data_IF_251663098113
#
_entry.id   IF_251663098113
#
_cell.length_a   1.000
_cell.length_b   1.000
_cell.length_c   1.000
_cell.angle_alpha   90.00
_cell.angle_beta   90.00
_cell.angle_gamma   90.00
#
_symmetry.space_group_name_H-M   'P 1'
#
loop_
_entity.id
_entity.type
_entity.pdbx_description
1 polymer ?
#
# COMPACT_ATOMS: atom_id res chain seq x y z
N UNK A 1 13.54 2.65 41.67
CA UNK A 1 14.44 3.77 40.98
C UNK A 1 13.82 4.92 40.83
N UNK A 2 14.61 5.64 41.04
CA UNK A 2 14.36 7.22 41.36
C UNK A 2 14.21 7.55 39.14
N UNK A 3 12.46 8.06 38.91
CA UNK A 3 12.30 8.07 37.78
C UNK A 3 12.64 9.72 36.81
N UNK A 4 13.42 10.19 35.70
CA UNK A 4 14.11 11.36 35.59
C UNK A 4 13.35 12.24 35.99
N UNK A 5 12.20 12.21 35.90
CA UNK A 5 11.38 13.46 36.21
C UNK A 5 10.48 13.57 37.62
N UNK A 6 11.92 12.78 38.56
CA UNK A 6 10.85 12.60 39.90
C UNK A 6 11.22 13.83 40.58
N UNK A 7 11.74 14.89 40.66
CA UNK A 7 12.12 15.63 40.97
C UNK A 7 10.99 16.61 41.97
N UNK A 8 9.80 16.87 41.50
CA UNK A 8 8.56 17.10 42.63
C UNK A 8 7.90 16.37 43.50
N UNK A 9 7.79 15.47 42.86
CA UNK A 9 6.91 14.27 43.62
C UNK A 9 7.65 13.64 45.07
N UNK A 10 6.30 13.45 45.66
CA UNK A 10 6.80 12.61 47.12
C UNK A 10 6.77 11.19 47.48
N UNK A 11 5.94 11.10 46.58
CA UNK A 11 5.68 9.13 46.54
C UNK A 11 6.26 8.72 45.08
N UNK A 12 6.36 7.72 44.93
CA UNK A 12 6.51 6.80 43.82
C UNK A 12 5.19 6.46 43.24
N UNK A 13 5.57 6.33 42.29
CA UNK A 13 4.33 6.07 40.75
C UNK A 13 3.44 4.69 41.11
N UNK A 14 2.23 4.66 41.16
CA UNK A 14 1.72 3.11 41.13
C UNK A 14 2.65 2.01 40.25
N UNK A 15 2.70 1.23 40.78
CA UNK A 15 3.01 0.14 39.37
C UNK A 15 1.99 -0.14 38.04
N UNK A 16 0.94 -0.14 38.70
CA UNK A 16 -0.31 -0.12 37.60
C UNK A 16 -0.18 1.01 36.98
N UNK A 17 -0.25 1.78 37.39
CA UNK A 17 0.24 3.38 36.35
C UNK A 17 1.26 3.53 35.67
N UNK A 18 2.37 3.21 36.02
CA UNK A 18 3.42 2.85 35.48
C UNK A 18 3.29 2.19 34.45
N UNK A 19 3.21 0.43 34.06
CA UNK A 19 2.42 -0.03 33.10
C UNK A 19 1.57 0.47 32.27
N UNK A 20 0.38 1.01 32.84
CA UNK A 20 -0.88 1.71 31.80
C UNK A 20 0.55 2.76 31.36
N UNK A 21 1.15 3.51 31.42
CA UNK A 21 1.70 4.51 30.90
C UNK A 21 3.06 4.10 29.70
N UNK A 22 3.27 2.78 29.93
CA UNK A 22 4.53 2.45 28.91
C UNK A 22 4.20 2.11 27.58
N UNK A 23 5.10 2.49 26.98
CA UNK A 23 5.04 2.10 25.61
C UNK A 23 6.21 1.67 25.23
N UNK A 24 7.35 1.08 26.01
CA UNK A 24 8.47 0.33 25.58
C UNK A 24 7.61 -0.95 25.03
N UNK A 25 7.17 -1.31 25.12
CA UNK A 25 6.61 -2.95 24.44
C UNK A 25 6.41 -2.38 22.84
N UNK A 26 6.38 -1.85 22.13
CA UNK A 26 5.66 -1.06 20.88
C UNK A 26 6.62 -0.33 20.21
N UNK A 27 6.85 0.90 21.24
CA UNK A 27 7.74 1.82 20.35
C UNK A 27 9.44 1.48 20.68
N UNK A 28 9.58 0.19 21.21
CA UNK A 28 11.14 -0.10 21.08
C UNK A 28 11.65 -0.35 19.45
N UNK A 29 10.56 -0.70 18.67
CA UNK A 29 11.33 -0.44 17.00
C UNK A 29 11.92 0.67 16.90
N UNK A 30 11.34 1.90 17.54
CA UNK A 30 11.86 3.20 16.70
C UNK A 30 13.67 3.25 17.25
N UNK A 31 13.92 2.39 17.82
CA UNK A 31 15.44 2.52 18.72
C UNK A 31 16.46 2.91 17.45
N UNK A 32 16.26 2.72 16.29
CA UNK A 32 17.66 3.36 15.18
C UNK A 32 17.01 4.76 14.99
N UNK A 33 15.72 5.19 14.87
CA UNK A 33 15.28 6.18 14.67
C UNK A 33 15.77 7.49 15.99
N UNK A 34 15.25 7.17 17.20
CA UNK A 34 15.96 7.51 17.65
C UNK A 34 17.21 7.66 18.49
N UNK A 35 18.29 6.85 18.45
CA UNK A 35 19.37 6.82 17.82
C UNK A 35 20.15 7.66 16.95
N UNK A 36 19.65 7.96 15.86
CA UNK A 36 19.91 8.47 14.78
C UNK A 36 19.47 9.73 14.84
N UNK A 37 18.74 10.49 15.60
CA UNK A 37 18.23 11.68 15.83
C UNK A 37 19.10 12.30 17.42
N UNK A 38 19.51 11.28 18.05
CA UNK A 38 20.04 11.59 19.05
C UNK A 38 21.88 11.91 18.86
N UNK A 39 22.02 11.07 17.56
CA UNK A 39 23.39 11.47 16.77
C UNK A 39 23.30 12.68 16.61
N UNK A 40 22.64 13.01 15.67
CA UNK A 40 22.74 14.59 14.83
C UNK A 40 22.21 15.46 15.74
N UNK A 41 21.56 15.11 16.74
CA UNK A 41 20.98 16.55 18.15
C UNK A 41 22.91 16.30 18.87
N UNK A 42 23.19 15.64 19.29
CA UNK A 42 24.46 15.64 20.33
C UNK A 42 25.72 16.28 19.14
N UNK A 43 25.94 15.92 17.86
CA UNK A 43 26.65 16.54 16.74
C UNK A 43 26.45 18.23 16.87
N UNK A 44 25.04 18.45 17.02
CA UNK A 44 25.00 19.84 17.08
C UNK A 44 25.43 20.62 17.93
N UNK A 45 24.83 20.26 19.17
CA UNK A 45 25.36 20.88 20.46
C UNK A 45 26.66 21.03 20.55
N UNK A 46 27.92 20.25 20.69
CA UNK A 46 29.20 20.20 20.24
C UNK A 46 29.38 21.30 19.67
N UNK A 47 29.07 20.92 18.11
CA UNK A 47 29.40 22.11 17.22
C UNK A 47 28.59 23.71 17.45
N UNK A 48 27.75 23.81 17.87
CA UNK A 48 27.31 25.09 18.48
C UNK A 48 28.12 25.00 19.87
N UNK A 49 28.94 24.80 20.47
CA UNK A 49 29.65 25.04 22.05
C UNK A 49 28.43 25.01 23.29
N UNK A 50 27.36 24.13 22.97
CA UNK A 50 26.44 24.30 23.98
C UNK A 50 27.04 23.22 25.03
N UNK A 51 27.89 22.42 24.75
CA UNK A 51 28.90 20.64 25.56
C UNK A 51 29.95 21.01 25.10
N UNK A 52 30.82 20.85 25.48
CA UNK A 52 32.23 20.42 24.95
C UNK A 52 32.53 19.25 23.94
N UNK A 53 33.46 19.72 23.47
CA UNK A 53 33.07 18.92 21.88
C UNK A 53 33.49 17.53 22.06
N UNK A 54 34.51 17.48 22.66
CA UNK A 54 34.98 16.21 23.49
C UNK A 54 33.68 14.97 24.16
N UNK A 55 32.98 15.90 24.36
CA UNK A 55 31.80 15.46 25.36
C UNK A 55 30.32 14.84 24.35
N UNK A 56 30.70 15.87 23.27
CA UNK A 56 29.74 15.16 22.16
C UNK A 56 30.41 13.98 21.72
N UNK A 57 31.51 13.87 20.81
CA UNK A 57 32.41 13.16 20.27
C UNK A 57 31.92 11.83 21.15
N UNK A 58 32.13 12.24 22.42
CA UNK A 58 32.08 10.70 23.22
C UNK A 58 30.51 10.26 23.41
N UNK A 59 28.82 11.27 23.11
CA UNK A 59 28.14 10.42 23.51
C UNK A 59 27.89 10.02 21.74
N UNK A 60 28.18 10.84 20.84
CA UNK A 60 28.44 9.92 19.35
C UNK A 60 28.86 8.83 19.56
N UNK A 61 29.67 8.20 19.74
CA UNK A 61 30.25 6.62 19.94
C UNK A 61 30.08 5.92 20.79
N UNK A 62 29.25 6.45 22.19
CA UNK A 62 28.24 5.47 23.04
C UNK A 62 27.29 5.20 22.01
N UNK A 63 26.47 6.08 21.48
CA UNK A 63 25.24 6.12 21.13
C UNK A 63 25.57 5.02 19.46
N UNK A 64 26.68 5.20 18.76
CA UNK A 64 26.67 4.15 17.98
C UNK A 64 27.17 2.77 18.13
N UNK A 65 27.72 2.38 19.42
CA UNK A 65 28.19 1.57 20.61
C UNK A 65 26.86 0.73 20.72
N UNK A 66 25.62 1.46 21.43
CA UNK A 66 24.59 1.11 21.50
C UNK A 66 23.68 0.55 20.27
N UNK A 67 23.56 1.45 19.14
CA UNK A 67 23.24 0.88 18.55
C UNK A 67 23.59 -0.58 17.76
N UNK A 68 24.99 -0.56 17.34
CA UNK A 68 25.40 -1.88 17.17
C UNK A 68 24.85 -2.77 18.33
N UNK A 69 25.25 -2.95 19.16
CA UNK A 69 24.78 -4.03 20.58
C UNK A 69 23.11 -4.20 19.95
N UNK A 70 22.48 -3.43 20.17
CA UNK A 70 20.97 -3.77 20.22
C UNK A 70 20.98 -4.57 18.80
N UNK A 71 21.15 -4.14 17.76
CA UNK A 71 21.31 -4.74 16.02
C UNK A 71 22.21 -6.52 16.61
N UNK A 72 23.05 -6.20 17.11
CA UNK A 72 23.58 -7.94 17.48
C UNK A 72 23.13 -8.28 18.68
N UNK A 73 21.76 -8.17 18.91
CA UNK A 73 21.12 -8.87 19.78
C UNK A 73 21.93 -9.04 21.16
N UNK A 74 22.33 -8.36 21.38
CA UNK A 74 23.12 -8.83 23.01
C UNK A 74 22.53 -6.99 23.80
N UNK A 75 21.71 -6.42 23.94
CA UNK A 75 20.80 -5.38 24.79
C UNK A 75 18.67 -6.01 24.87
N UNK A 76 18.73 -6.15 25.45
CA UNK A 76 17.27 -6.08 25.90
C UNK A 76 16.78 -4.90 26.86
N UNK A 77 15.49 -4.69 26.51
CA UNK A 77 15.07 -3.20 26.81
C UNK A 77 14.43 -3.68 28.18
N UNK A 78 14.63 -3.13 29.22
CA UNK A 78 13.98 -2.95 30.67
C UNK A 78 13.00 -2.20 30.24
N UNK A 79 11.75 -3.26 31.07
CA UNK A 79 10.53 -2.78 31.19
C UNK A 79 10.05 -1.79 32.31
N UNK A 80 11.53 -1.52 33.05
CA UNK A 80 11.60 -0.28 34.44
C UNK A 80 11.32 1.00 33.79
N UNK A 81 11.82 1.25 32.50
CA UNK A 81 11.70 2.38 32.12
C UNK A 81 10.61 2.78 30.58
N UNK A 82 9.82 3.56 30.85
CA UNK A 82 8.66 3.91 29.96
C UNK A 82 8.57 3.54 29.02
N UNK A 83 9.70 3.88 27.98
CA UNK A 83 9.93 4.34 26.61
C UNK A 83 10.82 3.72 26.29
N UNK A 84 11.03 4.15 24.81
CA UNK A 84 12.66 3.71 24.67
C UNK A 84 13.46 4.60 24.20
N UNK A 85 13.19 5.79 24.43
CA UNK A 85 13.92 7.38 24.75
C UNK A 85 14.67 7.28 26.35
N UNK A 86 14.32 6.46 27.20
CA UNK A 86 14.58 6.06 28.51
C UNK A 86 15.79 5.46 28.36
N UNK A 87 15.02 3.86 28.02
CA UNK A 87 16.08 2.93 27.40
C UNK A 87 17.20 3.18 27.02
N UNK A 88 17.43 3.96 25.75
CA UNK A 88 18.14 4.75 25.65
C UNK A 88 19.15 5.24 25.88
N UNK A 89 19.16 6.55 26.79
CA UNK A 89 19.33 7.39 27.65
C UNK A 89 19.95 6.52 28.76
N UNK A 90 19.75 5.45 29.46
CA UNK A 90 19.98 5.02 30.32
C UNK A 90 21.39 4.50 30.25
N UNK A 91 20.85 3.60 28.69
CA UNK A 91 22.39 2.61 28.75
C UNK A 91 23.65 3.72 28.35
N UNK A 92 23.34 4.91 27.61
CA UNK A 92 24.31 5.66 27.31
C UNK A 92 24.82 6.22 28.65
N UNK A 93 24.00 6.38 29.59
CA UNK A 93 24.37 7.11 30.91
C UNK A 93 25.63 6.09 31.56
N UNK A 94 25.03 4.44 31.77
CA UNK A 94 25.64 3.16 31.91
C UNK A 94 27.19 3.30 31.30
N UNK A 95 27.08 3.40 29.58
CA UNK A 95 27.81 3.09 28.88
C UNK A 95 29.10 4.56 29.40
N UNK A 96 29.11 5.91 29.11
CA UNK A 96 29.84 6.80 29.41
C UNK A 96 29.81 7.77 30.57
N UNK A 97 28.85 7.58 31.61
CA UNK A 97 29.03 8.27 33.27
C UNK A 97 27.96 9.39 32.95
N UNK A 98 28.43 10.45 33.47
CA UNK A 98 27.61 11.61 33.78
C UNK A 98 27.61 12.27 32.36
N UNK A 99 28.40 12.11 31.62
CA UNK A 99 28.60 12.52 29.85
C UNK A 99 26.96 12.49 29.34
N UNK A 100 26.61 11.30 29.88
CA UNK A 100 25.42 10.85 28.71
C UNK A 100 24.21 11.75 29.26
N UNK A 101 23.94 12.21 30.11
CA UNK A 101 23.35 13.04 31.08
C UNK A 101 23.14 14.50 29.74
N UNK A 102 24.36 14.77 29.10
CA UNK A 102 23.77 15.89 28.60
C UNK A 102 23.41 16.11 26.86
N UNK A 103 22.85 14.68 26.65
CA UNK A 103 22.44 14.50 25.71
C UNK A 103 21.09 15.16 25.23
N UNK A 104 20.06 15.12 26.57
CA UNK A 104 18.82 16.06 26.65
C UNK A 104 18.95 17.76 26.40
N UNK A 105 20.20 17.88 26.66
CA UNK A 105 20.19 19.51 26.89
C UNK A 105 19.54 20.24 25.56
N UNK A 106 18.68 20.70 25.69
CA UNK A 106 17.84 22.06 24.54
C UNK A 106 16.70 21.25 23.61
N UNK A 107 16.48 19.70 24.54
CA UNK A 107 15.91 18.57 23.62
C UNK A 107 14.45 18.77 24.63
N UNK A 108 13.23 18.22 23.95
CA UNK A 108 12.19 17.31 24.63
C UNK A 108 12.03 16.22 24.72
N UNK A 109 10.95 15.48 25.37
CA UNK A 109 10.61 14.21 24.79
C UNK A 109 9.83 14.59 23.85
N UNK A 110 9.05 15.52 23.73
CA UNK A 110 7.68 15.88 23.23
C UNK A 110 8.16 15.87 21.39
N UNK A 111 9.32 16.82 21.26
CA UNK A 111 9.93 16.93 19.92
C UNK A 111 10.99 15.59 19.32
N UNK A 112 11.74 14.88 20.28
CA UNK A 112 12.29 13.98 20.15
C UNK A 112 11.11 12.45 19.34
N UNK A 113 10.46 12.23 20.11
CA UNK A 113 8.71 11.14 19.86
C UNK A 113 8.45 11.62 18.31
N UNK A 114 8.48 12.99 18.15
CA UNK A 114 8.10 13.39 16.72
C UNK A 114 8.84 13.31 15.41
N UNK A 115 10.16 13.66 15.83
CA UNK A 115 11.01 13.29 14.88
C UNK A 115 11.40 11.56 14.50
N UNK A 116 11.42 10.77 15.59
CA UNK A 116 11.27 9.56 15.43
C UNK A 116 10.04 8.80 14.78
N UNK A 117 8.98 9.50 14.88
CA UNK A 117 8.06 8.88 14.03
C UNK A 117 7.89 9.86 12.62
N UNK A 118 8.41 10.24 12.21
CA UNK A 118 8.21 11.02 10.99
C UNK A 118 9.96 10.41 10.63
N UNK A 119 11.08 10.00 11.12
CA UNK A 119 11.82 9.31 10.27
C UNK A 119 11.95 7.66 10.14
N UNK A 120 10.71 6.92 10.54
CA UNK A 120 10.29 5.71 11.08
C UNK A 120 9.33 5.70 9.26
N UNK A 121 8.35 6.60 9.81
CA UNK A 121 7.25 6.71 8.34
C UNK A 121 7.68 6.83 6.81
N UNK A 122 8.78 7.75 7.08
CA UNK A 122 9.27 8.37 5.68
C UNK A 122 10.34 6.82 4.96
N UNK A 123 11.10 6.52 6.16
CA UNK A 123 11.50 4.88 5.75
C UNK A 123 10.41 4.17 5.63
N UNK A 124 9.55 3.92 6.22
CA UNK A 124 8.57 2.63 5.49
C UNK A 124 7.47 3.70 4.71
N UNK A 125 7.46 4.59 3.83
CA UNK A 125 6.85 4.53 2.91
C UNK A 125 7.40 4.32 1.33
N UNK A 126 8.90 4.49 1.97
CA UNK A 126 9.91 4.07 0.74
C UNK A 126 9.65 2.90 0.56
N UNK A 127 9.83 1.50 1.18
CA UNK A 127 9.50 0.20 1.61
C UNK A 127 7.89 -0.14 1.04
N UNK A 128 7.26 0.87 1.15
CA UNK A 128 5.78 -0.13 1.31
C UNK A 128 5.43 0.65 -0.98
N UNK A 129 5.91 1.60 -0.90
CA UNK A 129 6.42 1.50 -2.47
C UNK A 129 7.46 0.71 -3.12
N UNK A 130 8.51 0.68 -2.42
CA UNK A 130 8.83 -0.40 -3.45
C UNK A 130 8.86 -2.01 -3.43
N UNK A 131 7.59 -2.42 -2.60
CA UNK A 131 6.63 -3.57 -2.33
C UNK A 131 5.75 -3.24 -3.82
N UNK A 132 4.56 -2.25 -3.41
CA UNK A 132 3.52 -2.06 -4.46
C UNK A 132 4.51 -1.96 -5.82
N UNK A 133 5.64 -1.48 -5.94
CA UNK A 133 6.39 -1.92 -7.96
C UNK A 133 6.58 -2.81 -8.15
N UNK A 134 6.86 -3.66 -7.08
CA UNK A 134 7.27 -5.26 -7.25
C UNK A 134 5.90 -6.11 -7.57
N UNK A 135 5.11 -5.40 -7.31
CA UNK A 135 3.27 -6.64 -7.74
C UNK A 135 3.20 -5.66 -8.88
N UNK A 136 3.54 -4.13 -9.04
CA UNK A 136 3.01 -3.87 -10.20
C UNK A 136 4.08 -4.63 -11.41
N UNK A 137 5.28 -5.07 -11.09
CA UNK A 137 6.09 -5.35 -11.99
C UNK A 137 5.46 -6.89 -12.22
N UNK A 138 4.82 -7.69 -11.61
CA UNK A 138 4.42 -9.29 -11.47
C UNK A 138 3.06 -8.83 -12.20
N UNK A 139 2.47 -8.01 -12.37
CA UNK A 139 1.17 -7.51 -13.26
C UNK A 139 1.56 -7.51 -14.57
N UNK A 140 2.48 -6.65 -14.93
CA UNK A 140 2.86 -6.53 -16.18
C UNK A 140 3.82 -7.78 -17.07
N UNK A 141 4.39 -8.17 -16.42
CA UNK A 141 5.11 -9.09 -17.13
C UNK A 141 3.53 -10.61 -17.01
N UNK A 142 2.82 -11.00 -16.40
CA UNK A 142 2.10 -11.36 -16.55
C UNK A 142 1.00 -11.45 -17.36
N UNK A 143 0.63 -10.15 -17.47
CA UNK A 143 0.13 -9.61 -18.80
C UNK A 143 0.80 -9.89 -20.09
N UNK A 144 2.10 -9.50 -20.62
CA UNK A 144 2.56 -9.75 -21.62
C UNK A 144 2.72 -11.02 -21.75
N UNK A 145 2.67 -11.85 -20.92
CA UNK A 145 2.55 -13.59 -21.30
C UNK A 145 0.99 -13.97 -21.93
N UNK A 146 -0.29 -12.62 -21.69
CA UNK A 146 -1.19 -13.19 -21.84
C UNK A 146 -2.68 -12.46 -22.40
N UNK A 147 -1.84 -11.75 -23.21
CA UNK A 147 -2.01 -10.47 -24.09
C UNK A 147 -3.30 -11.38 -25.27
N UNK A 148 -3.05 -12.74 -25.20
CA UNK A 148 -4.54 -12.60 -26.11
C UNK A 148 -5.55 -13.53 -25.61
N UNK A 149 -5.20 -13.88 -24.28
CA UNK A 149 -6.27 -14.44 -23.09
C UNK A 149 -7.79 -13.61 -22.83
N UNK A 150 -8.59 -14.22 -24.13
CA UNK A 150 -9.86 -13.60 -23.66
C UNK A 150 -10.36 -14.40 -22.57
N UNK A 151 -11.31 -13.19 -22.23
CA UNK A 151 -12.08 -13.58 -20.91
C UNK A 151 -13.62 -13.00 -21.26
N UNK A 152 -14.40 -13.41 -20.58
CA UNK A 152 -15.80 -12.17 -20.58
C UNK A 152 -15.64 -11.11 -19.41
N UNK A 153 -15.93 -10.03 -19.84
CA UNK A 153 -15.91 -8.84 -18.91
C UNK A 153 -17.47 -9.03 -18.14
N UNK A 154 -17.64 -8.41 -16.92
CA UNK A 154 -18.56 -8.68 -16.58
C UNK A 154 -19.60 -6.70 -15.66
N UNK A 155 -20.77 -6.37 -15.56
CA UNK A 155 -21.38 -5.92 -15.23
C UNK A 155 -22.19 -6.27 -14.55
N UNK A 156 -22.89 -6.07 -13.13
CA UNK A 156 -23.70 -6.44 -12.42
C UNK A 156 -23.75 -7.61 -12.42
N UNK A 157 -22.56 -8.20 -12.39
CA UNK A 157 -22.12 -9.70 -12.11
C UNK A 157 -22.70 -10.55 -13.27
N UNK A 158 -23.02 -9.99 -14.47
CA UNK A 158 -23.58 -10.20 -16.04
C UNK A 158 -22.65 -10.12 -16.81
N UNK A 159 -23.23 -11.40 -18.03
CA UNK A 159 -21.89 -11.82 -18.91
C UNK A 159 -22.42 -10.13 -19.66
N UNK A 160 -21.26 -9.26 -19.87
CA UNK A 160 -21.54 -7.92 -21.03
C UNK A 160 -20.82 -7.97 -22.26
N UNK A 161 -19.51 -7.62 -22.02
CA UNK A 161 -18.32 -7.45 -23.37
C UNK A 161 -17.06 -8.21 -23.19
N UNK A 162 -16.58 -8.62 -24.38
CA UNK A 162 -15.27 -9.53 -24.01
C UNK A 162 -13.94 -9.10 -24.18
N UNK A 163 -13.09 -9.12 -23.33
CA UNK A 163 -12.01 -8.14 -22.69
C UNK A 163 -10.90 -9.45 -22.84
N UNK A 164 -9.64 -9.11 -22.45
CA UNK A 164 -8.59 -9.99 -21.86
C UNK A 164 -8.13 -9.76 -20.97
N UNK A 165 -7.53 -11.12 -20.27
CA UNK A 165 -6.83 -11.24 -18.47
C UNK A 165 -5.57 -9.96 -18.58
N UNK A 166 -5.26 -9.49 -20.02
CA UNK A 166 -4.19 -8.51 -19.70
C UNK A 166 -4.64 -6.98 -19.06
N UNK A 167 -5.88 -6.72 -20.29
CA UNK A 167 -6.49 -5.56 -19.93
C UNK A 167 -7.05 -5.32 -18.81
N UNK A 168 -7.61 -6.22 -17.64
CA UNK A 168 -8.17 -6.70 -16.59
C UNK A 168 -6.95 -6.28 -15.87
N UNK A 169 -5.95 -6.62 -15.75
CA UNK A 169 -4.77 -6.44 -14.84
C UNK A 169 -4.25 -5.41 -14.90
N UNK A 170 -4.13 -4.72 -16.19
CA UNK A 170 -3.63 -3.18 -16.15
C UNK A 170 -5.01 -2.10 -15.82
N UNK A 171 -5.85 -2.63 -15.52
CA UNK A 171 -6.81 -1.57 -14.75
C UNK A 171 -6.39 -1.28 -12.73
N UNK A 172 -5.62 -2.67 -12.56
CA UNK A 172 -5.47 -2.92 -11.28
C UNK A 172 -3.81 -2.29 -11.08
N UNK A 173 -2.92 -2.08 -12.29
CA UNK A 173 -1.77 -1.31 -12.37
C UNK A 173 -2.00 0.09 -12.03
N UNK A 174 -2.92 0.35 -12.45
CA UNK A 174 -3.51 2.10 -13.08
C UNK A 174 -4.00 2.57 -11.58
N UNK A 175 -4.79 1.40 -11.02
CA UNK A 175 -4.75 2.02 -9.55
C UNK A 175 -3.83 1.44 -8.91
N UNK A 176 -2.80 0.91 -8.48
CA UNK A 176 -1.93 1.01 -7.91
C UNK A 176 -0.68 2.37 -7.78
N UNK A 177 -0.49 2.38 -8.98
CA UNK A 177 -0.19 3.96 -9.97
C UNK A 177 -0.15 4.84 -9.24
N UNK A 178 -1.54 5.36 -9.04
CA UNK A 178 -2.02 6.19 -8.06
C UNK A 178 -1.94 6.03 -6.75
N UNK A 179 -1.91 4.45 -6.51
CA UNK A 179 -1.69 5.02 -4.89
C UNK A 179 0.07 5.02 -4.66
N UNK A 180 0.75 4.67 -5.19
CA UNK A 180 2.46 5.18 -5.14
C UNK A 180 1.93 6.84 -5.05
N UNK A 181 1.49 7.23 -6.07
CA UNK A 181 1.05 9.10 -6.18
C UNK A 181 0.98 9.48 -4.92
N UNK A 182 -0.21 8.55 -4.34
CA UNK A 182 -0.49 9.05 -2.78
C UNK A 182 0.60 9.47 -1.68
N UNK A 183 1.60 8.15 -2.01
CA UNK A 183 2.32 7.88 -0.45
C UNK A 183 3.32 8.47 -1.10
N UNK A 184 3.97 9.04 -1.93
CA UNK A 184 4.90 10.30 -2.70
C UNK A 184 4.38 11.60 -1.83
N UNK A 185 3.08 12.11 -2.55
CA UNK A 185 2.31 12.71 -1.91
C UNK A 185 2.30 13.34 -0.60
N UNK A 186 2.15 12.03 0.28
CA UNK A 186 2.53 12.01 2.12
C UNK A 186 4.08 12.32 2.23
N UNK A 187 4.65 11.73 1.71
CA UNK A 187 6.42 11.77 1.66
C UNK A 187 6.59 13.40 2.28
N UNK A 188 6.49 14.23 0.66
CA UNK A 188 6.74 15.08 0.36
C UNK A 188 6.35 16.06 1.88
N UNK A 189 4.72 15.84 2.06
CA UNK A 189 4.38 16.68 3.04
C UNK A 189 4.20 17.01 3.98
N UNK A 190 5.24 15.32 4.79
CA UNK A 190 5.36 14.92 5.90
C UNK A 190 7.33 15.58 5.97
N UNK A 191 7.90 15.72 4.83
CA UNK A 191 9.55 15.52 5.14
C UNK A 191 10.27 16.86 5.75
N UNK A 192 9.46 17.69 6.76
CA UNK A 192 9.60 18.47 7.72
C UNK A 192 10.14 17.95 8.96
N UNK A 193 11.15 18.70 9.54
CA UNK A 193 12.23 17.84 10.88
C UNK A 193 11.92 18.96 12.16
N UNK A 194 10.71 18.12 12.79
CA UNK A 194 10.46 19.20 14.14
C UNK A 194 11.56 19.09 15.01
N UNK A 195 12.79 18.62 15.31
CA UNK A 195 13.67 18.48 16.56
C UNK A 195 14.09 20.02 16.52
N UNK A 196 14.07 20.63 17.76
CA UNK A 196 14.37 22.07 18.31
C UNK A 196 12.93 22.61 18.82
N UNK A 197 12.03 22.31 18.41
CA UNK A 197 10.74 22.65 19.00
C UNK A 197 10.53 22.56 20.55
N UNK A 198 10.89 21.91 20.99
CA UNK A 198 11.46 21.52 22.25
C UNK A 198 10.33 20.86 23.03
N UNK A 199 9.44 21.42 24.29
CA UNK A 199 8.34 20.86 24.51
C UNK A 199 6.66 21.07 23.74
N UNK A 200 6.89 22.68 23.63
CA UNK A 200 6.00 23.42 22.59
C UNK A 200 6.66 25.13 22.00
N UNK A 201 7.94 25.32 22.88
CA UNK A 201 8.30 26.83 22.91
C UNK A 201 9.55 26.87 22.05
N UNK A 202 10.00 26.01 21.76
CA UNK A 202 11.49 25.49 22.06
C UNK A 202 12.40 25.96 22.43
N UNK A 203 14.03 26.35 22.65
CA UNK A 203 14.66 26.72 23.56
C UNK A 203 15.50 28.01 23.70
N UNK A 204 16.12 28.01 24.90
CA UNK A 204 16.85 29.02 24.77
C UNK A 204 18.46 28.89 24.66
N UNK A 205 18.69 27.90 23.90
CA UNK A 205 19.80 27.53 23.38
C UNK A 205 19.85 27.80 22.14
N UNK A 206 21.08 27.92 21.64
CA UNK A 206 21.57 28.95 20.00
C UNK A 206 21.49 27.72 19.16
N UNK A 207 20.87 26.74 19.10
CA UNK A 207 20.60 25.65 18.56
C UNK A 207 20.96 25.59 16.65
N UNK A 208 21.29 24.47 16.19
CA UNK A 208 21.47 25.18 14.46
C UNK A 208 20.31 23.80 14.49
N UNK A 209 19.03 24.09 14.24
CA UNK A 209 17.73 23.25 13.31
C UNK A 209 18.30 23.02 12.22
N UNK A 210 19.18 23.58 11.37
CA UNK A 210 19.38 23.35 9.94
C UNK A 210 20.53 21.95 9.51
N UNK A 211 21.62 22.48 10.32
CA UNK A 211 22.49 21.67 10.28
C UNK A 211 22.05 20.31 10.60
N UNK A 212 20.86 20.17 11.72
CA UNK A 212 19.90 18.57 12.20
C UNK A 212 19.77 18.11 10.55
N UNK A 213 18.88 18.91 10.33
CA UNK A 213 18.07 19.11 8.57
C UNK A 213 18.84 18.35 8.07
N UNK A 214 20.00 18.91 7.58
CA UNK A 214 21.07 18.57 6.68
C UNK A 214 21.44 16.69 7.48
N UNK A 215 21.78 16.67 8.25
CA UNK A 215 22.17 15.20 8.80
C UNK A 215 21.47 14.37 8.87
N UNK A 216 20.10 14.45 9.12
CA UNK A 216 18.95 13.64 9.43
C UNK A 216 17.66 13.82 7.73
N UNK A 217 18.34 14.37 6.65
CA UNK A 217 17.96 14.15 5.42
C UNK A 217 16.74 14.66 4.99
N UNK A 218 15.92 15.57 5.92
CA UNK A 218 14.55 16.20 5.79
C UNK A 218 14.82 17.58 4.56
N UNK A 219 13.75 17.38 3.75
CA UNK A 219 14.04 18.75 3.12
C UNK A 219 13.70 20.22 3.79
N UNK A 220 13.03 20.04 4.89
CA UNK A 220 12.45 21.55 5.53
C UNK A 220 12.73 21.38 6.94
N UNK A 221 12.20 22.69 7.51
CA UNK A 221 12.21 22.64 9.07
C UNK A 221 10.79 23.10 9.42
N UNK A 222 10.16 22.11 10.23
CA UNK A 222 8.95 22.85 10.71
C UNK A 222 8.73 24.48 11.45
N UNK A 223 7.89 25.15 10.76
CA UNK A 223 7.99 26.73 10.78
C UNK A 223 7.41 26.79 12.23
N UNK A 224 6.61 26.14 12.93
CA UNK A 224 6.42 26.58 13.89
C UNK A 224 6.18 25.44 15.20
N UNK A 225 6.57 25.87 16.35
CA UNK A 225 6.85 24.61 17.09
C UNK A 225 5.91 24.22 18.29
N UNK A 226 5.03 24.43 17.73
CA UNK A 226 3.56 23.77 18.75
C UNK A 226 3.27 23.07 17.75
N UNK A 227 3.13 23.29 16.64
CA UNK A 227 2.62 22.52 15.61
C UNK A 227 3.79 21.42 15.01
N UNK A 228 5.37 21.60 15.68
CA UNK A 228 6.28 20.51 15.36
C UNK A 228 5.90 19.01 16.38
N UNK A 229 5.12 19.83 17.36
CA UNK A 229 5.25 18.59 18.23
C UNK A 229 4.31 17.80 18.08
N UNK A 230 3.13 18.86 17.97
CA UNK A 230 1.51 18.37 17.72
C UNK A 230 1.09 17.44 16.58
N UNK A 231 1.67 17.48 15.39
CA UNK A 231 1.32 17.75 14.21
C UNK A 231 1.15 16.17 13.86
N UNK A 232 0.41 15.10 13.47
CA UNK A 232 0.28 13.72 13.34
C UNK A 232 -0.81 13.48 12.14
N UNK A 233 -0.92 14.78 11.32
CA UNK A 233 -1.82 15.06 10.32
C UNK A 233 -0.95 13.77 9.25
N UNK A 234 0.22 13.73 9.24
CA UNK A 234 1.01 12.54 8.19
C UNK A 234 0.98 11.22 8.35
N UNK A 235 0.03 10.93 9.98
CA UNK A 235 0.23 9.88 9.89
C UNK A 235 -1.69 9.22 9.82
N UNK A 236 -2.48 10.42 9.64
CA UNK A 236 -3.90 10.28 8.95
C UNK A 236 -3.86 10.06 7.62
N UNK A 237 -3.41 10.37 6.70
CA UNK A 237 -2.94 10.66 5.24
C UNK A 237 -2.14 9.36 4.83
N UNK A 238 -0.93 8.60 5.95
CA UNK A 238 -0.78 7.11 5.22
C UNK A 238 -1.85 6.39 5.57
N UNK A 239 -2.29 6.39 6.51
CA UNK A 239 -3.30 5.77 6.73
C UNK A 239 -4.55 4.72 5.98
N UNK A 240 -4.58 6.55 5.32
CA UNK A 240 -5.27 6.85 4.34
C UNK A 240 -5.29 6.58 3.29
N UNK A 241 -4.04 6.75 2.67
CA UNK A 241 -3.80 6.12 1.57
C UNK A 241 -3.38 4.54 1.67
N UNK A 242 -3.17 3.95 2.60
CA UNK A 242 -2.96 2.73 2.97
C UNK A 242 -4.54 2.08 2.96
N UNK A 243 -5.47 2.69 3.49
CA UNK A 243 -6.41 2.52 3.25
C UNK A 243 -7.32 2.01 1.85
N UNK A 244 -7.01 2.95 0.94
CA UNK A 244 -7.18 3.08 -0.40
C UNK A 244 -6.44 1.66 -1.38
N UNK A 245 -5.19 1.34 -0.46
CA UNK A 245 -4.39 0.17 -1.25
C UNK A 245 -5.07 -0.88 -0.93
N UNK A 246 -5.51 -1.08 0.24
CA UNK A 246 -5.60 -2.33 0.44
C UNK A 246 -7.38 -2.55 0.02
N UNK A 247 -8.20 -1.56 -0.20
CA UNK A 247 -9.03 -1.60 -0.91
C UNK A 247 -9.15 -2.11 -2.00
N UNK A 248 -7.86 -1.44 -3.28
CA UNK A 248 -7.86 -2.34 -4.73
C UNK A 248 -7.48 -3.66 -4.37
N UNK A 249 -6.25 -4.24 -3.43
CA UNK A 249 -6.37 -5.32 -3.03
C UNK A 249 -7.14 -6.03 -2.37
N UNK A 250 -7.90 -5.61 -1.60
CA UNK A 250 -9.01 -6.52 -1.57
C UNK A 250 -9.92 -6.49 -2.63
N UNK A 251 -10.27 -5.71 -3.67
CA UNK A 251 -10.87 -6.11 -5.17
C UNK A 251 -10.33 -7.05 -5.86
N UNK A 252 -9.14 -6.76 -6.04
CA UNK A 252 -8.44 -8.03 -6.92
C UNK A 252 -8.66 -9.52 -6.26
N UNK A 253 -8.40 -9.23 -4.84
CA UNK A 253 -8.11 -10.61 -4.00
C UNK A 253 -9.82 -11.27 -4.11
N UNK A 254 -11.13 -10.62 -4.10
CA UNK A 254 -12.28 -10.81 -4.85
C UNK A 254 -12.56 -11.63 -6.04
N UNK A 255 -11.78 -10.62 -6.97
CA UNK A 255 -11.98 -11.22 -8.05
C UNK A 255 -11.13 -12.79 -8.47
N UNK A 256 -9.95 -12.93 -7.65
CA UNK A 256 -9.49 -14.06 -8.14
C UNK A 256 -10.33 -14.99 -6.99
N UNK A 257 -10.75 -14.86 -5.90
CA UNK A 257 -11.56 -15.80 -5.05
C UNK A 257 -12.53 -16.31 -5.80
N UNK A 258 -13.35 -15.50 -6.60
CA UNK A 258 -14.28 -15.96 -7.87
C UNK A 258 -13.81 -17.09 -9.10
N UNK A 259 -12.45 -16.67 -9.21
CA UNK A 259 -11.90 -16.89 -10.65
C UNK A 259 -11.37 -18.17 -10.05
N UNK A 260 -10.79 -18.67 -8.55
CA UNK A 260 -11.05 -19.47 -8.25
C UNK A 260 -11.88 -20.70 -8.49
N UNK A 261 -13.14 -20.32 -7.79
CA UNK A 261 -14.70 -21.05 -7.62
C UNK A 261 -14.34 -22.54 -8.85
N UNK A 262 -15.26 -23.19 -8.59
CA UNK A 262 -15.50 -24.58 -9.58
C UNK A 262 -16.34 -24.23 -10.66
N UNK A 263 -17.13 -22.69 -10.36
CA UNK A 263 -18.20 -22.13 -10.89
C UNK A 263 -17.43 -21.16 -12.67
N UNK A 264 -16.45 -20.58 -12.44
CA UNK A 264 -15.36 -20.08 -12.62
C UNK A 264 -14.28 -20.46 -13.63
N UNK A 265 -13.45 -21.26 -12.42
CA UNK A 265 -12.29 -21.42 -12.95
C UNK A 265 -11.87 -21.49 -13.83
N UNK A 266 -11.33 -19.87 -13.94
CA UNK A 266 -10.55 -19.22 -14.22
C UNK A 266 -9.12 -19.10 -13.99
N UNK A 267 -8.82 -19.39 -13.31
CA UNK A 267 -7.22 -19.71 -12.84
C UNK A 267 -7.30 -20.20 -11.44
N UNK A 268 -5.98 -21.37 -10.98
CA UNK A 268 -5.86 -21.70 -10.24
C UNK A 268 -4.71 -21.18 -9.45
N UNK A 269 -4.44 -21.16 -8.02
CA UNK A 269 -3.60 -21.10 -7.64
C UNK A 269 -2.42 -22.16 -7.20
N UNK A 270 -1.18 -21.54 -7.06
CA UNK A 270 0.20 -22.38 -7.00
C UNK A 270 -0.39 -23.29 -5.28
N UNK A 271 0.21 -24.44 -4.90
CA UNK A 271 -0.20 -24.93 -3.87
C UNK A 271 0.35 -24.68 -2.74
N UNK A 272 1.38 -24.33 -2.50
CA UNK A 272 2.65 -22.82 -2.24
C UNK A 272 1.58 -22.00 -1.35
N UNK A 273 0.22 -21.49 -2.08
CA UNK A 273 -0.50 -20.33 -1.40
C UNK A 273 -1.85 -20.80 -1.57
N UNK A 274 -2.00 -21.75 -1.14
CA UNK A 274 -3.40 -22.41 -1.01
C UNK A 274 -3.77 -23.32 0.09
N UNK A 275 -4.59 -23.72 0.08
CA UNK A 275 -4.63 -24.44 1.92
C UNK A 275 -5.83 -25.47 1.15
N UNK A 276 -6.02 -27.28 1.78
CA UNK A 276 -6.80 -27.86 1.56
C UNK A 276 -7.75 -28.12 2.82
N UNK A 277 -8.27 -29.31 2.55
CA UNK A 277 -9.03 -29.61 3.76
C UNK A 277 -8.98 -31.13 4.18
N UNK A 278 -8.85 -31.31 5.75
CA UNK A 278 -8.97 -32.57 6.22
C UNK A 278 -10.04 -33.28 5.58
N UNK A 279 -10.91 -33.48 5.51
CA UNK A 279 -12.00 -34.33 5.20
C UNK A 279 -12.60 -34.12 4.07
N UNK A 280 -12.09 -33.52 2.92
CA UNK A 280 -12.35 -32.84 1.40
C UNK A 280 -11.08 -33.13 0.62
N UNK A 281 -11.20 -34.31 0.31
CA UNK A 281 -9.54 -34.39 -0.28
C UNK A 281 -9.12 -33.36 -1.72
N UNK A 282 -10.48 -33.11 -2.62
CA UNK A 282 -10.43 -32.16 -3.60
C UNK A 282 -10.75 -30.85 -3.54
N UNK A 283 -10.36 -30.26 -2.12
CA UNK A 283 -10.60 -29.25 -2.01
C UNK A 283 -9.31 -27.91 -1.89
N UNK A 284 -9.40 -27.03 -2.67
CA UNK A 284 -8.28 -26.17 -2.50
C UNK A 284 -8.74 -24.74 -2.42
N UNK A 285 -8.48 -23.80 -1.50
CA UNK A 285 -9.08 -23.31 -0.70
C UNK A 285 -7.98 -21.63 -0.97
N UNK A 286 -8.46 -20.49 -1.41
CA UNK A 286 -7.68 -19.34 -1.83
C UNK A 286 -7.53 -18.61 -0.64
N UNK A 287 -6.73 -18.87 0.65
CA UNK A 287 -6.73 -18.44 1.78
C UNK A 287 -6.34 -17.02 1.84
N UNK A 288 -5.36 -16.95 1.23
CA UNK A 288 -4.40 -16.08 0.82
C UNK A 288 -4.97 -14.35 0.55
N UNK A 289 -6.04 -14.79 -0.75
CA UNK A 289 -6.98 -13.57 -1.10
C UNK A 289 -7.79 -13.43 0.41
N UNK A 290 -8.54 -14.77 0.55
CA UNK A 290 -9.65 -14.39 1.77
C UNK A 290 -9.13 -13.55 2.79
N UNK A 291 -7.78 -13.49 3.30
CA UNK A 291 -6.87 -12.98 4.62
C UNK A 291 -6.61 -11.36 4.00
N UNK A 292 -6.39 -11.38 2.74
CA UNK A 292 -5.52 -9.94 2.12
C UNK A 292 -7.61 -9.35 2.12
N UNK A 293 -8.32 -9.23 2.27
CA UNK A 293 -9.83 -9.04 1.97
C UNK A 293 -10.46 -8.75 3.36
N UNK A 294 -9.93 -9.74 4.21
CA UNK A 294 -10.54 -9.72 5.86
C UNK A 294 -9.63 -8.61 6.42
N UNK A 295 -8.10 -8.57 6.33
CA UNK A 295 -7.04 -7.76 6.40
C UNK A 295 -7.77 -6.28 6.25
N UNK A 296 -8.17 -5.90 5.03
CA UNK A 296 -8.63 -5.05 4.64
C UNK A 296 -9.35 -3.92 6.38
N UNK A 297 -10.16 -4.47 6.98
CA UNK A 297 -10.36 -3.74 7.76
C UNK A 297 -9.85 -3.36 9.43
N UNK A 298 -8.54 -4.40 9.25
CA UNK A 298 -7.70 -4.04 10.69
C UNK A 298 -7.28 -2.27 9.71
N UNK A 299 -6.66 -2.15 8.72
CA UNK A 299 -6.16 -0.89 8.05
C UNK A 299 -7.10 0.02 8.16
N UNK A 300 -8.43 -0.22 7.95
CA UNK A 300 -9.82 1.28 8.00
C UNK A 300 -9.72 1.51 9.16
N UNK A 301 -9.51 0.28 10.23
CA UNK A 301 -9.73 0.35 11.71
C UNK A 301 -8.71 1.25 12.43
N UNK A 302 -7.59 1.45 12.39
CA UNK A 302 -6.26 1.70 12.00
C UNK A 302 -6.45 3.15 11.90
N UNK A 303 -6.98 3.58 10.44
CA UNK A 303 -7.49 5.38 10.04
C UNK A 303 -8.44 6.04 11.42
N UNK A 304 -9.61 4.83 11.48
CA UNK A 304 -10.41 5.09 12.34
C UNK A 304 -10.06 5.67 13.85
N UNK A 305 -8.96 4.81 14.18
CA UNK A 305 -8.57 5.05 15.52
C UNK A 305 -8.06 6.62 15.50
N UNK A 306 -7.05 6.57 14.62
CA UNK A 306 -6.13 8.02 14.72
C UNK A 306 -7.23 9.20 14.48
N UNK A 307 -7.94 9.63 13.39
CA UNK A 307 -9.17 9.99 13.31
C UNK A 307 -9.97 10.70 14.31
N UNK A 308 -9.74 9.47 15.69
CA UNK A 308 -10.39 9.43 16.72
C UNK A 308 -9.95 9.89 17.56
N UNK A 309 -8.32 9.64 17.83
CA UNK A 309 -7.14 10.14 18.81
C UNK A 309 -7.13 11.13 18.60
N UNK A 310 -7.04 12.08 17.34
CA UNK A 310 -6.85 13.25 17.05
C UNK A 310 -7.48 14.38 17.83
N UNK A 311 -8.98 14.12 17.14
CA UNK A 311 -10.31 14.88 17.23
C UNK A 311 -10.04 15.79 18.58
N UNK A 312 -10.24 16.93 18.60
CA UNK A 312 -10.08 17.57 19.60
C UNK A 312 -9.07 18.29 20.85
N UNK A 313 -8.08 17.33 20.59
CA UNK A 313 -6.88 17.52 21.18
C UNK A 313 -6.99 18.94 21.13
N UNK A 314 -5.98 19.32 22.12
CA UNK A 314 -5.43 20.34 22.22
C UNK A 314 -4.50 21.02 21.68
N UNK A 315 -3.72 22.06 21.48
CA UNK A 315 -2.02 21.89 21.11
C UNK A 315 -1.07 21.24 21.54
N UNK A 316 0.20 20.95 21.16
CA UNK A 316 1.19 20.61 21.61
C UNK A 316 1.20 19.08 21.78
N UNK A 317 1.53 18.71 22.46
CA UNK A 317 1.62 17.58 23.31
C UNK A 317 0.24 16.74 23.98
N UNK A 318 -0.20 15.62 24.20
CA UNK A 318 -0.79 15.00 24.89
C UNK A 318 -0.82 13.47 25.36
N UNK A 319 -0.80 12.79 26.27
CA UNK A 319 -0.59 11.15 26.40
C UNK A 319 -1.47 10.79 25.11
N UNK A 320 -2.38 11.18 25.19
CA UNK A 320 -3.55 10.00 23.85
C UNK A 320 -2.38 9.96 22.33
N UNK A 321 -1.57 10.93 22.41
CA UNK A 321 -0.75 11.04 21.00
C UNK A 321 -0.11 9.79 20.72
N UNK A 322 0.43 8.80 22.19
CA UNK A 322 0.90 7.27 22.22
C UNK A 322 0.35 6.48 21.66
N UNK A 323 -0.57 6.47 21.47
CA UNK A 323 -1.93 5.90 20.61
C UNK A 323 -1.60 5.71 19.11
N UNK A 324 -0.99 6.54 18.47
CA UNK A 324 -0.41 6.95 17.08
C UNK A 324 0.18 5.54 16.56
N UNK A 325 1.32 5.19 17.48
CA UNK A 325 2.02 4.28 17.27
C UNK A 325 2.07 3.06 17.15
N UNK A 326 0.64 2.23 17.54
CA UNK A 326 0.03 1.25 17.51
C UNK A 326 -0.80 0.81 15.95
N UNK A 327 -1.17 1.92 15.99
CA UNK A 327 -2.45 1.92 15.17
C UNK A 327 -1.52 2.08 13.56
N UNK A 328 -0.54 2.84 13.24
CA UNK A 328 0.60 2.71 12.72
C UNK A 328 1.22 2.04 12.20
N UNK A 329 2.15 1.42 13.42
CA UNK A 329 3.05 -0.17 13.38
C UNK A 329 2.09 -1.18 12.40
N UNK A 330 1.16 -1.19 13.32
CA UNK A 330 -0.25 -2.37 12.77
C UNK A 330 -0.71 -2.33 11.18
N UNK A 331 -0.75 -1.15 11.12
CA UNK A 331 -1.03 -0.46 9.69
C UNK A 331 -0.08 -1.23 8.40
N UNK A 332 0.89 -0.81 8.68
CA UNK A 332 2.29 -0.55 8.15
C UNK A 332 2.30 -2.08 8.24
N UNK A 333 2.78 -3.13 9.18
CA UNK A 333 2.83 -4.62 9.24
C UNK A 333 2.01 -4.95 8.13
N UNK A 334 0.75 -4.76 8.42
CA UNK A 334 -0.51 -5.29 8.07
C UNK A 334 -0.08 -5.64 6.24
N UNK A 335 0.13 -4.08 5.59
CA UNK A 335 0.40 -3.89 4.07
C UNK A 335 1.36 -4.06 3.85
N UNK A 336 2.43 -4.37 4.19
CA UNK A 336 3.92 -5.19 3.98
C UNK A 336 3.61 -6.69 4.20
N UNK A 337 3.14 -7.36 4.38
CA UNK A 337 2.70 -8.26 4.67
C UNK A 337 1.99 -9.19 3.57
N UNK A 338 0.64 -7.99 3.57
CA UNK A 338 -0.15 -8.39 2.05
C UNK A 338 0.51 -8.59 1.15
N UNK A 339 1.19 -7.38 1.14
CA UNK A 339 2.22 -7.45 -0.43
C UNK A 339 2.96 -8.30 -1.08
N UNK A 340 4.02 -8.71 -0.01
CA UNK A 340 4.91 -9.80 0.23
C UNK A 340 4.59 -10.83 -0.17
N UNK A 341 3.34 -11.50 0.28
CA UNK A 341 2.57 -12.42 0.21
C UNK A 341 1.64 -13.05 -1.03
N UNK A 342 1.10 -11.47 -1.81
CA UNK A 342 0.36 -11.39 -2.85
C UNK A 342 1.26 -11.43 -3.98
N UNK A 343 2.31 -11.01 -4.02
CA UNK A 343 3.14 -10.68 -5.21
C UNK A 343 3.68 -11.81 -5.72
N UNK A 344 4.32 -13.06 -5.00
CA UNK A 344 4.66 -14.53 -5.32
C UNK A 344 3.02 -15.23 -5.73
N UNK A 345 1.81 -15.05 -4.66
CA UNK A 345 0.93 -15.86 -4.87
C UNK A 345 0.43 -15.40 -6.99
N UNK A 346 0.33 -14.29 -6.82
CA UNK A 346 -0.19 -13.39 -8.18
C UNK A 346 0.90 -14.41 -9.56
N UNK A 347 2.43 -13.83 -9.14
CA UNK A 347 3.31 -14.72 -10.63
C UNK A 347 3.08 -16.07 -10.59
N UNK A 348 3.32 -16.76 -9.47
CA UNK A 348 2.76 -18.35 -9.92
C UNK A 348 1.63 -18.71 -9.73
N UNK A 349 0.39 -17.96 -9.90
CA UNK A 349 -0.98 -17.92 -10.85
C UNK A 349 -1.28 -18.51 -11.79
N UNK A 350 -1.93 -19.89 -12.13
CA UNK A 350 -2.01 -20.72 -13.61
C UNK A 350 -3.09 -20.19 -14.31
N UNK A 351 -3.38 -19.37 -15.34
CA UNK A 351 -4.38 -19.38 -16.22
C UNK A 351 -4.81 -20.39 -16.72
N UNK A 352 -6.22 -20.48 -16.65
CA UNK A 352 -7.08 -21.66 -17.63
C UNK A 352 -7.77 -20.94 -19.17
N UNK A 353 -7.17 -20.54 -19.43
CA UNK A 353 -7.49 -19.90 -21.11
C UNK A 353 -8.75 -20.19 -21.50
N UNK A 354 -8.97 -21.87 -21.62
CA UNK A 354 -10.08 -22.45 -22.15
C UNK A 354 -11.05 -22.18 -21.80
N UNK A 355 -11.24 -22.21 -20.17
CA UNK A 355 -12.65 -22.07 -19.33
C UNK A 355 -12.96 -20.47 -19.49
N UNK A 356 -11.70 -19.65 -19.30
CA UNK A 356 -12.60 -18.41 -19.72
C UNK A 356 -12.82 -18.21 -21.40
N UNK A 357 -12.07 -18.46 -22.13
CA UNK A 357 -12.63 -18.36 -23.64
C UNK A 357 -13.80 -19.21 -23.80
N UNK A 358 -14.12 -20.19 -22.84
CA UNK A 358 -15.85 -21.09 -22.93
C UNK A 358 -16.62 -20.26 -22.55
N UNK A 359 -16.43 -19.91 -20.98
CA UNK A 359 -17.12 -18.79 -20.67
C UNK A 359 -17.63 -17.76 -21.47
N UNK A 360 -16.22 -17.02 -22.22
CA UNK A 360 -16.86 -15.71 -23.06
C UNK A 360 -17.71 -16.48 -24.44
N UNK A 361 -17.56 -17.44 -25.13
CA UNK A 361 -18.56 -17.86 -25.81
C UNK A 361 -20.05 -17.85 -25.34
N UNK A 362 -20.61 -17.52 -24.29
CA UNK A 362 -21.87 -17.77 -23.60
C UNK A 362 -21.94 -16.42 -23.37
N UNK A 363 -23.97 -16.16 -23.00
CA UNK A 363 -24.73 -15.37 -22.90
C UNK A 363 -24.23 -14.09 -24.23
N UNK A 364 -24.06 -14.06 -25.37
CA UNK A 364 -24.30 -13.28 -26.30
C UNK A 364 -23.02 -11.98 -26.03
N UNK A 365 -21.76 -12.25 -25.63
CA UNK A 365 -21.32 -10.73 -25.51
C UNK A 365 -21.03 -10.07 -26.63
N UNK A 366 -20.98 -11.13 -27.36
CA UNK A 366 -20.77 -10.24 -29.14
C UNK A 366 -21.64 -9.68 -29.57
N UNK A 367 -22.92 -9.56 -29.29
CA UNK A 367 -23.88 -8.92 -29.84
C UNK A 367 -24.21 -7.38 -29.78
N UNK A 368 -23.37 -6.20 -29.17
CA UNK A 368 -23.00 -5.27 -29.27
C UNK A 368 -22.21 -5.15 -30.74
N UNK A 369 -20.48 -6.10 -30.49
CA UNK A 369 -20.19 -6.31 -32.32
C UNK A 369 -21.14 -6.78 -33.20
N UNK A 370 -21.85 -7.50 -33.33
CA UNK A 370 -22.73 -7.56 -34.26
C UNK A 370 -23.62 -6.61 -34.41
N UNK A 371 -24.65 -5.71 -33.73
CA UNK A 371 -25.11 -4.33 -34.07
C UNK A 371 -24.21 -3.15 -34.79
N UNK A 372 -23.10 -3.16 -34.27
CA UNK A 372 -21.84 -2.18 -34.60
C UNK A 372 -21.62 -3.14 -36.40
N UNK A 373 -21.97 -3.96 -36.94
CA UNK A 373 -21.34 -4.42 -37.67
C UNK A 373 -22.30 -4.26 -39.00
N UNK A 374 -23.57 -4.33 -38.18
CA UNK A 374 -25.17 -4.00 -39.26
C UNK A 374 -24.34 -2.40 -39.17
N UNK A 375 -24.30 -1.45 -38.24
CA UNK A 375 -24.41 -0.03 -38.10
C UNK A 375 -22.96 0.24 -39.51
N UNK A 376 -21.70 -0.31 -39.64
CA UNK A 376 -20.79 -0.19 -40.65
C UNK A 376 -21.53 -0.43 -41.96
N UNK A 377 -22.35 -1.24 -41.96
CA UNK A 377 -23.27 -1.49 -43.33
C UNK A 377 -24.53 -0.11 -43.82
N UNK A 378 -24.38 0.60 -43.13
CA UNK A 378 -25.18 1.77 -43.36
C UNK A 378 -27.19 1.86 -42.20
N UNK A 379 -26.92 0.48 -41.62
CA UNK A 379 -28.04 0.56 -40.62
C UNK A 379 -28.24 1.49 -39.67
N UNK A 380 -29.08 2.02 -38.99
CA UNK A 380 -28.63 3.15 -37.86
C UNK A 380 -28.89 2.36 -36.71
N UNK A 381 -28.36 2.62 -35.86
CA UNK A 381 -27.83 1.78 -34.47
C UNK A 381 -29.16 1.09 -33.92
N UNK A 382 -29.47 1.76 -33.46
CA UNK A 382 -31.28 1.82 -32.91
C UNK A 382 -32.01 0.59 -33.72
N UNK A 383 -32.02 0.54 -35.18
CA UNK A 383 -32.37 -0.39 -35.42
C UNK A 383 -31.66 -1.61 -35.61
N UNK A 384 -30.63 -1.71 -35.82
CA UNK A 384 -29.36 -2.41 -35.51
C UNK A 384 -29.35 -3.37 -34.48
N UNK A 385 -29.86 -2.43 -33.56
CA UNK A 385 -29.91 -2.67 -31.95
C UNK A 385 -30.91 -4.07 -31.99
N UNK A 386 -32.29 -2.89 -31.93
CA UNK A 386 -33.71 -4.05 -32.24
C UNK A 386 -33.07 -5.61 -33.07
N UNK A 387 -32.59 -5.54 -34.53
CA UNK A 387 -32.14 -6.66 -35.22
C UNK A 387 -31.74 -7.69 -34.50
N UNK A 388 -30.26 -7.62 -33.72
CA UNK A 388 -29.79 -8.32 -33.05
C UNK A 388 -30.48 -8.85 -31.80
N UNK A 389 -31.15 -7.72 -30.90
CA UNK A 389 -32.32 -8.48 -30.05
C UNK A 389 -33.42 -9.94 -30.52
N UNK A 390 -33.39 -9.52 -31.56
CA UNK A 390 -34.62 -10.58 -32.38
C UNK A 390 -33.73 -11.92 -32.76
N UNK A 391 -32.04 -11.66 -33.30
CA UNK A 391 -31.68 -12.61 -33.70
C UNK A 391 -30.79 -13.17 -32.40
N UNK A 392 -30.60 -12.93 -31.08
CA UNK A 392 -30.37 -13.16 -29.62
C UNK A 392 -31.55 -14.04 -29.31
N UNK A 393 -33.09 -13.64 -29.57
CA UNK A 393 -34.39 -13.99 -28.45
C UNK A 393 -34.31 -15.43 -30.02
N UNK A 394 -33.76 -15.41 -30.80
CA UNK A 394 -33.83 -16.68 -31.62
C UNK A 394 -32.61 -17.77 -31.26
N UNK A 395 -31.55 -17.60 -31.09
CA UNK A 395 -30.76 -18.44 -30.62
C UNK A 395 -31.03 -18.78 -29.31
N UNK A 396 -31.65 -18.03 -28.41
CA UNK A 396 -32.26 -18.80 -27.47
C UNK A 396 -33.03 -19.92 -26.72
N UNK A 397 -34.51 -19.40 -27.90
CA UNK A 397 -34.91 -20.59 -28.18
C UNK A 397 -34.57 -21.74 -28.96
N UNK A 398 -33.74 -21.71 -29.45
CA UNK A 398 -32.93 -22.91 -30.61
C UNK A 398 -31.85 -23.02 -29.81
N UNK A 399 -31.13 -22.81 -28.61
CA UNK A 399 -29.94 -23.34 -28.04
C UNK A 399 -28.73 -23.38 -29.03
N UNK A 400 -28.88 -22.08 -29.51
CA UNK A 400 -27.28 -21.27 -30.33
C UNK A 400 -26.59 -20.13 -30.28
N UNK A 401 -25.36 -20.29 -30.11
CA UNK A 401 -25.13 -18.83 -30.20
C UNK A 401 -25.42 -17.61 -31.53
N UNK A 402 -24.70 -16.58 -31.43
CA UNK A 402 -24.61 -15.93 -33.04
C UNK A 402 -23.75 -16.53 -33.59
N UNK A 403 -22.59 -17.02 -33.52
CA UNK A 403 -21.35 -17.87 -34.38
C UNK A 403 -21.45 -19.29 -34.45
N UNK A 404 -23.08 -19.55 -34.37
CA UNK A 404 -23.38 -21.05 -35.11
C UNK A 404 -24.54 -20.90 -35.93
N UNK A 405 -25.23 -19.51 -35.74
CA UNK A 405 -26.63 -19.62 -36.69
C UNK A 405 -26.06 -19.35 -38.28
N UNK A 406 -26.51 -19.60 -38.78
CA UNK A 406 -26.79 -20.26 -40.44
C UNK A 406 -26.74 -18.73 -41.22
N UNK A 407 -26.40 -18.43 -42.46
CA UNK A 407 -26.32 -17.03 -43.07
C UNK A 407 -27.68 -17.22 -43.47
N UNK A 408 -28.74 -18.85 -43.44
CA UNK A 408 -29.98 -18.61 -43.96
C UNK A 408 -30.84 -17.73 -42.72
N UNK A 409 -30.73 -18.21 -41.45
CA UNK A 409 -31.14 -17.26 -40.19
C UNK A 409 -30.74 -15.88 -40.28
N UNK A 410 -29.32 -15.78 -40.58
CA UNK A 410 -29.30 -13.57 -40.53
C UNK A 410 -30.09 -13.55 -41.29
N UNK A 411 -29.82 -13.69 -42.80
CA UNK A 411 -30.54 -13.57 -44.26
C UNK A 411 -31.93 -13.34 -43.55
N UNK A 412 -32.93 -14.51 -42.75
CA UNK A 412 -34.31 -13.69 -42.76
C UNK A 412 -34.65 -12.66 -41.87
N UNK A 413 -33.93 -12.29 -41.37
CA UNK A 413 -33.71 -11.29 -40.60
C UNK A 413 -33.44 -9.87 -40.76
N UNK A 414 -31.79 -9.67 -41.68
CA UNK A 414 -31.51 -8.65 -42.46
C UNK A 414 -30.53 -9.22 -43.98
N UNK A 415 -31.11 -8.51 -45.04
CA UNK A 415 -30.17 -8.72 -46.08
C UNK A 415 -29.03 -8.16 -46.17
N UNK A 416 -28.70 -7.06 -44.94
CA UNK A 416 -27.46 -6.60 -44.56
C UNK A 416 -26.38 -7.51 -44.06
N UNK A 417 -26.82 -8.86 -43.52
CA UNK A 417 -25.77 -9.63 -43.16
C UNK A 417 -25.08 -10.00 -44.31
N UNK A 418 -23.77 -10.58 -44.43
CA UNK A 418 -22.90 -11.33 -45.07
C UNK A 418 -22.19 -12.10 -44.71
N UNK A 419 -21.27 -13.12 -45.18
CA UNK A 419 -20.78 -14.45 -44.90
C UNK A 419 -19.47 -13.83 -43.74
N UNK A 420 -18.85 -12.65 -43.89
CA UNK A 420 -18.24 -11.71 -43.02
C UNK A 420 -18.70 -11.33 -41.50
N UNK A 421 -20.07 -11.90 -41.59
CA UNK A 421 -20.67 -11.55 -40.24
C UNK A 421 -19.61 -12.20 -39.28
N UNK A 422 -19.00 -13.50 -39.39
CA UNK A 422 -18.80 -14.73 -38.83
C UNK A 422 -16.95 -13.97 -37.68
N UNK A 423 -16.24 -13.46 -39.01
CA UNK A 423 -15.02 -12.49 -38.44
C UNK A 423 -15.90 -11.57 -37.68
N UNK A 424 -16.38 -10.53 -37.87
CA UNK A 424 -17.05 -9.77 -36.92
C UNK A 424 -17.33 -10.27 -35.45
N UNK A 425 -18.21 -11.58 -35.66
CA UNK A 425 -18.20 -12.14 -33.98
C UNK A 425 -17.75 -13.25 -33.69
N UNK A 426 -16.20 -13.49 -34.43
CA UNK A 426 -15.03 -13.89 -33.81
C UNK A 426 -14.55 -13.19 -32.24
N UNK A 427 -14.67 -13.63 -31.07
CA UNK A 427 -14.14 -13.11 -29.74
C UNK A 427 -12.76 -12.20 -29.84
N UNK A 428 -12.01 -13.14 -31.01
CA UNK A 428 -10.64 -12.26 -30.96
C UNK A 428 -10.78 -10.88 -31.85
N UNK A 429 -11.14 -11.19 -32.74
CA UNK A 429 -11.88 -10.15 -33.65
C UNK A 429 -12.35 -8.28 -32.87
N UNK A 430 -13.39 -9.59 -32.07
CA UNK A 430 -14.17 -8.11 -31.19
C UNK A 430 -13.43 -8.04 -30.37
N UNK A 431 -12.23 -8.09 -29.55
CA UNK A 431 -11.19 -7.74 -28.99
C UNK A 431 -10.43 -6.90 -29.62
N UNK A 432 -9.52 -7.33 -30.89
CA UNK A 432 -8.82 -6.87 -31.51
C UNK A 432 -9.15 -5.06 -31.96
N UNK A 433 -10.51 -5.23 -32.50
CA UNK A 433 -10.82 -4.29 -33.17
C UNK A 433 -11.31 -2.81 -31.98
N UNK A 434 -11.34 -3.36 -30.99
CA UNK A 434 -11.66 -2.32 -30.01
C UNK A 434 -10.05 -1.33 -29.66
N UNK A 435 -9.72 -0.78 -30.62
CA UNK A 435 -8.01 -0.14 -30.89
C UNK A 435 -8.24 1.35 -30.20
N UNK A 436 -9.20 2.18 -29.81
CA UNK A 436 -9.04 3.16 -28.52
C UNK A 436 -8.22 2.93 -27.68
N UNK A 437 -7.73 4.38 -27.32
CA UNK A 437 -6.74 4.23 -25.95
C UNK A 437 -7.30 3.88 -24.86
N UNK A 438 -7.27 2.95 -24.25
CA UNK A 438 -7.45 2.70 -22.94
C UNK A 438 -8.62 1.09 -23.15
N UNK A 439 -8.48 0.97 -24.37
CA UNK A 439 -9.20 -0.51 -25.00
C UNK A 439 -8.58 -1.82 -25.03
N UNK A 440 -9.12 -3.20 -24.75
CA UNK A 440 -8.67 -3.76 -24.60
C UNK A 440 -7.70 -4.59 -26.27
N UNK A 441 -7.86 -4.24 -26.94
CA UNK A 441 -7.08 -4.78 -28.54
C UNK A 441 -5.45 -4.66 -27.28
N UNK A 442 -4.69 -5.80 -28.26
CA UNK A 442 -3.52 -6.43 -27.91
C UNK A 442 -2.52 -5.39 -27.89
N UNK A 443 -2.59 -4.59 -29.11
CA UNK A 443 -1.24 -3.28 -29.47
C UNK A 443 -1.86 -1.93 -28.19
N UNK A 444 -2.84 -2.10 -27.49
CA UNK A 444 -3.04 -0.97 -26.90
C UNK A 444 -2.88 -1.47 -25.50
N UNK A 445 -3.28 -2.65 -25.11
CA UNK A 445 -2.73 -3.48 -23.63
C UNK A 445 -1.31 -3.39 -23.87
N UNK A 446 -0.15 -3.64 -24.99
CA UNK A 446 0.88 -3.54 -24.99
C UNK A 446 1.49 -1.86 -24.34
N UNK A 447 0.66 -0.83 -25.52
CA UNK A 447 1.24 0.46 -24.81
C UNK A 447 0.78 0.63 -23.64
N UNK A 448 -0.21 -0.01 -22.95
CA UNK A 448 -0.27 1.00 -21.36
C UNK A 448 0.75 -0.25 -20.26
N UNK A 449 1.16 -1.68 -20.70
CA UNK A 449 1.98 -2.12 -20.38
C UNK A 449 3.25 -1.40 -20.39
N UNK A 450 3.53 -0.77 -21.17
CA UNK A 450 5.22 0.08 -21.60
C UNK A 450 5.25 1.12 -20.74
N UNK A 451 3.92 1.95 -20.49
CA UNK A 451 3.35 3.28 -19.43
C UNK A 451 3.98 2.73 -17.91
N UNK A 452 3.27 1.42 -17.44
CA UNK A 452 3.51 0.82 -16.31
C UNK A 452 5.22 1.17 -16.11
N UNK A 453 5.53 -0.13 -16.97
CA UNK A 453 7.19 -0.21 -16.85
C UNK A 453 8.13 1.05 -16.64
N UNK A 454 7.68 1.65 -17.65
CA UNK A 454 8.55 3.43 -17.53
C UNK A 454 8.06 4.02 -16.44
N UNK A 455 6.94 3.97 -15.97
CA UNK A 455 6.57 5.02 -14.57
C UNK A 455 7.26 3.47 -13.49
N UNK A 456 7.52 2.32 -13.41
CA UNK A 456 8.10 1.72 -12.53
C UNK A 456 10.01 2.53 -12.32
N UNK A 457 10.29 2.10 -13.60
CA UNK A 457 11.60 2.50 -13.70
C UNK A 457 11.93 4.31 -13.36
N UNK A 458 11.38 5.03 -13.67
CA UNK A 458 11.16 6.49 -13.37
C UNK A 458 11.29 6.66 -11.56
N UNK A 459 10.19 6.03 -11.07
CA UNK A 459 9.98 5.98 -9.85
C UNK A 459 11.13 5.09 -8.85
N UNK A 460 11.75 3.94 -9.57
CA UNK A 460 13.21 3.55 -8.71
C UNK A 460 14.27 3.97 -9.10
N UNK A 461 14.49 5.04 -10.03
CA UNK A 461 15.99 5.92 -10.31
C UNK A 461 15.41 7.11 -9.33
N UNK A 462 14.48 7.50 -8.92
CA UNK A 462 13.99 9.29 -8.28
C UNK A 462 14.65 7.85 -6.71
N UNK A 463 14.52 7.33 -6.10
CA UNK A 463 14.77 6.61 -5.07
C UNK A 463 15.88 6.35 -4.71
N UNK A 464 17.01 5.87 -5.63
CA UNK A 464 18.15 5.34 -6.09
C UNK A 464 19.59 6.86 -5.91
#
# INVERSE_FOLDING_TARGET
MAKLWAGRFQKETDLVVNDFNSSILFDCRLYKEDITGSIAHATMLGKQGIIEEHEAEKIVEGLKGILKDIEDGKVEFSLDYEDIHMNVEQLLTERIGDTGKRLHTGRSRNDQVALDMRLYVKKEIKEIIKLILGFMKALTVKSRENLDAVMPGYTHLQLAQPTTFAHYMMAYANMLKRDVSRLQDCYERMDEMPLGSGALASTTYPIDRDFVREQLGFARLTDNSLDGVSDRDYCVELLSALSILMMHLSRLSEEIISWCSWEFKFVELDDAYSTGSSIMPQKKNPDVCELIRGKTGRVYGALTTMLTVLKGLPLAYNKDMQEDKEAVFGAIDTVKQCLEVFTPMFSTMMLRRDNMRKAASRGFINATDCADYLTKKGVPFRDAYKTVGRLVNQCIKADETLETMTMRDFAAISNKFGDDVYDALDLRTCVAERKVIGGPAPQEVTRQIDKIDKFIAEVEDDEA
#
